data_IF_652234544840
#
_entry.id   IF_652234544840
#
_cell.length_a   1.000
_cell.length_b   1.000
_cell.length_c   1.000
_cell.angle_alpha   90.00
_cell.angle_beta   90.00
_cell.angle_gamma   90.00
#
_symmetry.space_group_name_H-M   'P 1'
#
loop_
_entity.id
_entity.type
_entity.pdbx_description
1 polymer ?
#
# COMPACT_ATOMS: atom_id res chain seq x y z
N UNK A 1 34.34 -18.82 -4.23
CA UNK A 1 35.31 -18.66 -5.00
C UNK A 1 35.62 -19.25 -5.93
N UNK A 2 35.84 -18.12 -7.46
CA UNK A 2 34.96 -18.26 -8.99
C UNK A 2 34.88 -18.82 -9.58
N UNK A 3 34.13 -19.00 -10.38
CA UNK A 3 34.58 -19.42 -11.83
C UNK A 3 33.55 -19.13 -13.09
N UNK A 4 33.46 -18.38 -14.13
CA UNK A 4 33.12 -18.49 -15.21
C UNK A 4 33.26 -19.24 -16.13
N UNK A 5 32.47 -20.25 -17.54
CA UNK A 5 32.28 -20.23 -18.61
C UNK A 5 31.79 -20.74 -19.06
N UNK A 6 31.56 -20.99 -20.44
CA UNK A 6 30.33 -20.81 -21.67
C UNK A 6 30.22 -22.51 -22.27
N UNK A 7 29.44 -23.31 -22.41
CA UNK A 7 28.30 -23.63 -23.57
C UNK A 7 28.47 -25.15 -23.78
N UNK A 8 27.12 -25.42 -24.81
CA UNK A 8 26.87 -26.68 -25.27
C UNK A 8 26.58 -28.02 -24.56
N UNK A 9 25.63 -29.16 -24.87
CA UNK A 9 24.82 -29.22 -25.93
C UNK A 9 23.97 -29.95 -25.58
N UNK A 10 22.43 -30.02 -26.67
CA UNK A 10 21.52 -31.41 -26.64
C UNK A 10 20.06 -31.43 -25.49
N UNK A 11 19.17 -31.79 -25.72
CA UNK A 11 18.38 -31.82 -26.73
C UNK A 11 16.95 -30.95 -27.03
N UNK A 12 16.54 -31.09 -28.54
CA UNK A 12 15.64 -30.38 -28.54
C UNK A 12 14.51 -31.37 -28.74
N UNK A 13 12.96 -31.25 -28.18
CA UNK A 13 11.30 -31.52 -29.40
C UNK A 13 11.28 -30.21 -29.77
N UNK A 14 10.85 -30.32 -31.43
CA UNK A 14 10.21 -29.01 -31.40
C UNK A 14 8.98 -29.36 -32.17
N UNK A 15 7.94 -28.06 -32.03
CA UNK A 15 7.00 -28.38 -33.19
C UNK A 15 7.11 -26.89 -33.18
N UNK A 16 7.20 -26.30 -34.61
CA UNK A 16 7.77 -25.25 -35.30
C UNK A 16 6.03 -24.56 -35.91
N UNK A 17 5.98 -23.10 -36.38
CA UNK A 17 6.88 -22.40 -37.37
C UNK A 17 6.91 -20.95 -36.63
N UNK A 18 7.95 -20.44 -37.07
CA UNK A 18 8.13 -19.00 -37.32
C UNK A 18 7.92 -18.08 -38.25
N UNK A 19 7.56 -17.35 -38.41
CA UNK A 19 8.44 -16.46 -39.35
C UNK A 19 9.45 -15.49 -38.89
N UNK A 20 10.27 -15.32 -39.54
CA UNK A 20 12.01 -14.65 -39.45
C UNK A 20 11.82 -13.64 -38.01
N UNK A 21 12.85 -13.45 -37.49
CA UNK A 21 13.62 -12.44 -36.89
C UNK A 21 13.84 -11.60 -37.90
N UNK A 22 14.25 -10.01 -37.64
CA UNK A 22 15.77 -9.62 -37.63
C UNK A 22 16.26 -9.83 -36.01
N UNK A 23 17.54 -9.56 -35.97
CA UNK A 23 18.57 -9.38 -34.78
C UNK A 23 18.11 -8.33 -34.63
N UNK A 24 18.98 -7.48 -33.46
CA UNK A 24 19.38 -6.85 -32.39
C UNK A 24 18.01 -6.34 -31.96
N UNK A 25 17.53 -6.27 -30.57
CA UNK A 25 18.07 -5.23 -29.21
C UNK A 25 18.13 -5.66 -27.96
N UNK A 26 18.73 -5.57 -27.11
CA UNK A 26 18.76 -5.88 -25.75
C UNK A 26 18.89 -3.72 -25.16
N UNK A 27 17.98 -4.14 -24.12
CA UNK A 27 18.07 -3.11 -23.33
C UNK A 27 17.10 -3.72 -22.29
N UNK A 28 18.21 -3.69 -20.73
CA UNK A 28 19.11 -2.84 -20.32
C UNK A 28 18.21 -1.29 -19.98
N UNK A 29 17.56 -0.98 -18.80
CA UNK A 29 16.71 0.53 -18.86
C UNK A 29 18.59 1.23 -18.24
N UNK A 30 18.61 1.89 -19.60
CA UNK A 30 19.11 3.33 -19.06
C UNK A 30 19.71 4.25 -17.80
N UNK A 31 20.44 4.63 -17.16
CA UNK A 31 20.34 5.69 -16.53
C UNK A 31 19.91 6.75 -17.12
N UNK A 32 18.88 7.84 -16.82
CA UNK A 32 18.77 8.71 -17.59
C UNK A 32 19.76 10.36 -17.83
N UNK A 33 20.85 10.44 -18.35
CA UNK A 33 21.24 11.66 -17.66
C UNK A 33 20.28 13.09 -17.56
N UNK A 34 20.55 13.52 -16.46
CA UNK A 34 20.18 14.95 -16.10
C UNK A 34 20.26 15.93 -16.80
N UNK A 35 19.12 15.89 -17.64
CA UNK A 35 18.96 17.51 -18.32
C UNK A 35 18.97 18.61 -17.29
N UNK A 36 19.82 19.79 -17.79
CA UNK A 36 19.97 21.01 -17.38
C UNK A 36 19.29 22.08 -17.86
N UNK A 37 18.49 22.77 -16.75
CA UNK A 37 17.35 23.45 -17.39
C UNK A 37 18.51 24.91 -17.81
N UNK A 38 18.10 25.17 -19.29
CA UNK A 38 18.27 26.43 -19.78
C UNK A 38 17.35 27.55 -18.61
N UNK A 39 17.76 28.47 -18.11
CA UNK A 39 17.15 29.98 -18.05
C UNK A 39 17.06 30.82 -19.13
N UNK A 40 16.06 31.43 -19.65
CA UNK A 40 15.72 32.25 -20.33
C UNK A 40 15.15 33.56 -19.50
N UNK A 41 15.77 34.45 -19.71
CA UNK A 41 15.63 35.96 -19.01
C UNK A 41 14.76 36.51 -20.09
N UNK A 42 14.03 37.46 -19.45
CA UNK A 42 12.95 38.29 -20.46
C UNK A 42 12.80 39.43 -19.10
N UNK A 43 12.02 40.46 -19.09
CA UNK A 43 11.89 41.49 -18.01
C UNK A 43 10.85 42.06 -17.85
N UNK A 44 10.72 42.70 -16.44
CA UNK A 44 9.64 43.23 -15.23
C UNK A 44 8.71 43.95 -16.02
N UNK A 45 7.67 44.12 -15.55
CA UNK A 45 7.10 45.14 -14.73
C UNK A 45 6.28 44.55 -13.84
N UNK A 46 5.79 44.68 -12.48
CA UNK A 46 4.67 45.46 -11.62
C UNK A 46 5.22 45.40 -9.86
N UNK A 47 5.69 46.25 -9.66
CA UNK A 47 5.82 46.60 -8.53
C UNK A 47 4.96 46.33 -7.12
N UNK A 48 5.47 45.95 -6.56
CA UNK A 48 5.28 46.16 -4.49
C UNK A 48 5.79 46.83 -3.71
N UNK A 49 5.64 47.59 -2.95
CA UNK A 49 6.58 48.45 -1.68
C UNK A 49 6.95 47.47 -0.90
N UNK A 50 7.73 48.22 -0.53
CA UNK A 50 9.08 47.04 0.24
C UNK A 50 8.64 46.98 2.06
N UNK A 51 9.20 46.08 2.76
CA UNK A 51 9.45 45.30 3.70
C UNK A 51 10.73 45.97 4.08
N UNK A 52 11.40 46.35 5.26
CA UNK A 52 12.66 47.16 6.24
C UNK A 52 12.83 45.67 6.62
N UNK A 53 14.64 45.42 6.17
CA UNK A 53 15.54 44.72 6.92
C UNK A 53 16.50 45.40 7.37
N UNK A 54 17.92 45.14 8.10
CA UNK A 54 17.72 43.59 8.45
C UNK A 54 18.75 44.02 9.80
N UNK A 55 19.02 43.18 10.88
CA UNK A 55 20.27 42.93 12.09
C UNK A 55 20.79 41.56 11.89
N UNK A 56 22.02 40.94 11.23
CA UNK A 56 22.97 40.35 11.88
C UNK A 56 22.58 40.31 13.06
N UNK A 57 23.33 38.93 13.50
CA UNK A 57 24.01 38.52 15.02
C UNK A 57 23.60 37.00 14.63
N UNK A 58 25.43 35.92 15.20
CA UNK A 58 25.62 34.25 15.13
C UNK A 58 24.92 33.89 16.48
N UNK A 59 24.96 32.30 16.69
CA UNK A 59 25.25 31.59 17.70
C UNK A 59 24.46 31.17 18.04
N UNK A 60 24.54 29.46 18.17
CA UNK A 60 24.10 28.62 19.64
C UNK A 60 22.85 27.87 19.28
N UNK A 61 22.54 26.59 19.90
CA UNK A 61 22.36 25.83 20.55
C UNK A 61 21.71 26.53 21.72
N UNK A 62 20.36 26.40 22.26
CA UNK A 62 19.55 25.71 23.52
C UNK A 62 18.44 25.18 23.41
N UNK A 63 17.94 24.23 23.96
CA UNK A 63 16.29 23.93 23.99
C UNK A 63 16.32 25.07 25.66
N UNK A 64 14.88 25.47 25.15
CA UNK A 64 14.28 25.72 26.19
C UNK A 64 12.63 26.01 26.77
N UNK A 65 12.29 25.35 27.68
CA UNK A 65 10.95 25.54 28.17
C UNK A 65 10.19 26.80 28.06
N UNK A 66 8.96 26.19 27.56
CA UNK A 66 7.89 28.04 27.43
C UNK A 66 6.94 27.23 28.73
N UNK A 67 7.03 28.22 29.31
CA UNK A 67 6.47 28.18 30.57
C UNK A 67 5.28 29.08 30.38
N UNK A 68 3.80 28.09 30.30
CA UNK A 68 2.63 28.82 29.90
C UNK A 68 2.03 29.23 31.37
N UNK A 69 1.86 30.48 31.92
CA UNK A 69 0.74 31.20 32.86
C UNK A 69 0.01 31.02 32.57
N UNK A 70 -1.20 30.29 33.45
CA UNK A 70 -2.70 30.52 32.86
C UNK A 70 -2.90 31.59 33.42
N UNK A 71 -3.56 32.26 32.77
CA UNK A 71 -4.60 33.39 32.87
C UNK A 71 -5.81 33.05 32.90
N UNK A 72 -6.71 32.96 34.54
CA UNK A 72 -8.16 32.85 35.29
C UNK A 72 -8.94 33.55 34.51
N UNK A 73 -9.66 32.32 33.39
CA UNK A 73 -11.52 33.40 33.12
C UNK A 73 -12.38 32.69 33.88
N UNK A 74 -12.72 33.28 34.78
CA UNK A 74 -14.16 32.65 35.84
C UNK A 74 -15.04 32.82 34.91
N UNK A 75 -15.86 31.93 34.61
CA UNK A 75 -17.46 31.88 34.18
C UNK A 75 -18.29 31.50 35.06
N UNK A 76 -19.04 32.00 35.75
CA UNK A 76 -20.46 32.00 36.49
C UNK A 76 -21.16 30.34 35.98
N UNK A 77 -21.10 29.25 37.17
CA UNK A 77 -21.82 28.65 36.89
C UNK A 77 -22.96 28.23 37.19
N UNK A 78 -24.06 28.19 35.65
CA UNK A 78 -25.27 27.94 36.37
C UNK A 78 -26.04 26.53 36.18
N UNK A 79 -26.57 26.51 37.67
CA UNK A 79 -26.93 25.13 37.82
C UNK A 79 -27.93 24.46 37.14
N UNK A 80 -28.27 22.85 36.64
CA UNK A 80 -29.56 22.14 36.78
C UNK A 80 -29.60 21.93 35.24
N UNK A 81 -29.62 20.90 34.41
CA UNK A 81 -30.05 20.11 33.65
C UNK A 81 -29.71 18.78 33.66
N UNK A 82 -28.35 18.50 33.77
CA UNK A 82 -28.03 16.86 33.72
C UNK A 82 -28.73 16.15 34.59
N UNK A 83 -29.39 16.08 35.57
CA UNK A 83 -30.14 15.41 36.75
C UNK A 83 -31.05 14.26 35.80
N UNK A 84 -31.62 14.70 34.91
CA UNK A 84 -32.61 13.70 34.52
C UNK A 84 -32.64 13.05 32.68
N UNK A 85 -31.00 12.63 32.66
CA UNK A 85 -30.86 11.93 31.80
C UNK A 85 -30.32 10.37 31.96
N UNK A 86 -30.45 10.07 33.39
CA UNK A 86 -30.01 8.85 33.93
C UNK A 86 -30.96 7.69 33.87
N UNK A 87 -32.41 7.91 34.23
CA UNK A 87 -33.32 7.28 34.16
C UNK A 87 -33.68 6.44 32.97
N UNK A 88 -33.71 6.70 31.75
CA UNK A 88 -34.06 6.43 30.66
C UNK A 88 -33.47 5.16 29.85
N UNK A 89 -32.01 4.84 30.12
CA UNK A 89 -31.55 4.17 29.79
C UNK A 89 -31.29 2.49 30.21
N UNK A 90 -32.16 2.24 31.11
CA UNK A 90 -32.67 1.34 32.09
C UNK A 90 -33.50 0.24 31.48
N UNK A 91 -34.65 0.98 30.47
CA UNK A 91 -36.14 0.32 30.09
C UNK A 91 -35.51 0.32 28.47
N UNK A 92 -35.81 -0.62 28.03
CA UNK A 92 -35.94 -1.16 26.74
C UNK A 92 -34.51 -1.97 26.43
N UNK A 93 -34.70 -3.74 27.05
CA UNK A 93 -33.96 -4.59 26.09
C UNK A 93 -34.90 -5.01 25.55
N UNK A 94 -34.74 -5.35 23.99
CA UNK A 94 -35.38 -6.23 23.35
C UNK A 94 -34.92 -7.43 23.39
N UNK A 95 -35.78 -8.44 23.94
CA UNK A 95 -35.54 -9.85 23.94
C UNK A 95 -36.33 -10.22 22.61
N UNK A 96 -35.41 -10.17 21.87
CA UNK A 96 -35.53 -10.59 20.35
C UNK A 96 -34.30 -11.46 19.91
N UNK A 97 -34.13 -12.49 19.64
CA UNK A 97 -32.67 -13.44 18.52
C UNK A 97 -32.34 -12.81 17.70
N UNK A 98 -32.08 -11.52 17.29
CA UNK A 98 -30.85 -10.98 16.12
C UNK A 98 -29.99 -10.36 16.77
N UNK A 99 -28.79 -10.92 15.88
CA UNK A 99 -27.57 -10.61 15.89
C UNK A 99 -27.37 -9.23 15.37
N UNK A 100 -28.00 -8.35 16.35
CA UNK A 100 -27.90 -6.53 16.06
C UNK A 100 -27.10 -5.82 16.80
N UNK A 101 -25.88 -6.21 17.07
CA UNK A 101 -24.60 -5.79 17.54
C UNK A 101 -23.13 -5.90 16.71
N UNK A 102 -23.53 -5.58 15.48
CA UNK A 102 -22.34 -5.78 14.25
C UNK A 102 -21.55 -4.80 14.11
N UNK A 103 -20.81 -4.45 15.82
CA UNK A 103 -19.84 -3.94 15.69
C UNK A 103 -18.75 -4.01 14.54
N UNK A 104 -17.82 -3.47 13.74
CA UNK A 104 -16.93 -4.27 12.54
C UNK A 104 -15.68 -4.67 13.20
N UNK A 105 -16.10 -5.82 13.34
CA UNK A 105 -14.92 -6.92 14.18
C UNK A 105 -14.58 -7.58 13.15
N UNK A 106 -12.99 -7.88 13.41
CA UNK A 106 -12.14 -8.73 12.73
C UNK A 106 -12.79 -10.12 12.83
N UNK A 107 -12.95 -11.05 11.80
CA UNK A 107 -13.44 -12.72 11.84
C UNK A 107 -12.41 -13.75 12.77
N UNK A 108 -12.77 -14.33 13.34
CA UNK A 108 -11.98 -15.11 14.30
C UNK A 108 -10.76 -16.05 12.87
N UNK A 109 -9.17 -15.31 13.02
CA UNK A 109 -8.31 -15.80 12.50
C UNK A 109 -7.08 -16.27 13.33
N UNK A 110 -5.85 -17.17 13.12
CA UNK A 110 -4.44 -17.40 13.40
C UNK A 110 -3.39 -16.33 12.85
N UNK A 111 -3.04 -15.66 13.65
CA UNK A 111 -1.77 -15.32 13.08
C UNK A 111 -0.31 -15.85 13.36
N UNK A 112 0.29 -16.27 12.20
CA UNK A 112 1.76 -16.83 12.26
C UNK A 112 2.38 -15.43 12.02
N UNK A 113 4.02 -16.29 12.51
CA UNK A 113 4.97 -15.00 12.35
C UNK A 113 6.07 -15.34 12.22
N UNK A 114 6.17 -16.51 10.67
CA UNK A 114 7.67 -17.00 10.65
C UNK A 114 8.99 -16.13 10.83
N UNK A 115 10.19 -16.51 10.62
CA UNK A 115 11.05 -16.09 11.54
C UNK A 115 12.11 -15.25 9.51
N UNK A 116 11.36 -16.50 8.77
CA UNK A 116 12.16 -16.38 7.36
C UNK A 116 11.12 -17.00 6.45
N UNK A 117 12.23 -16.65 5.24
CA UNK A 117 10.99 -16.73 3.73
C UNK A 117 10.58 -17.97 4.02
N UNK A 118 11.57 -19.52 4.11
CA UNK A 118 11.24 -20.55 3.88
C UNK A 118 9.75 -21.24 4.73
N UNK A 119 10.07 -20.58 6.30
CA UNK A 119 9.05 -20.60 6.86
C UNK A 119 7.90 -20.17 6.65
N UNK A 120 8.06 -18.85 6.10
CA UNK A 120 7.02 -17.94 5.75
C UNK A 120 6.06 -19.05 4.16
N UNK A 121 6.48 -19.67 3.69
CA UNK A 121 6.16 -20.57 2.49
C UNK A 121 5.27 -21.54 2.80
N UNK A 122 6.00 -22.69 3.76
CA UNK A 122 5.28 -23.70 4.74
C UNK A 122 3.89 -23.19 4.83
N UNK A 123 3.81 -21.81 5.48
CA UNK A 123 2.78 -21.14 6.78
C UNK A 123 1.54 -20.80 5.58
N UNK A 124 2.26 -20.80 4.39
CA UNK A 124 1.34 -20.06 3.20
C UNK A 124 0.65 -21.38 2.16
N UNK A 125 1.41 -22.38 1.96
CA UNK A 125 0.96 -23.76 1.34
C UNK A 125 -0.15 -23.89 1.88
N UNK A 126 -0.71 -24.00 3.04
CA UNK A 126 -1.98 -23.89 4.13
C UNK A 126 -3.19 -23.45 2.82
N UNK A 127 -3.95 -24.81 2.77
CA UNK A 127 -5.05 -23.77 2.44
C UNK A 127 -6.00 -22.45 2.72
N UNK A 128 -6.42 -21.71 2.08
CA UNK A 128 -6.90 -20.24 2.52
C UNK A 128 -5.84 -19.26 3.22
N UNK A 129 -4.86 -19.76 3.64
CA UNK A 129 -3.71 -18.39 4.33
C UNK A 129 -3.51 -17.45 3.46
N UNK A 130 -3.67 -16.52 3.78
CA UNK A 130 -3.06 -15.00 3.23
C UNK A 130 -1.94 -14.40 3.98
N UNK A 131 -0.83 -13.93 3.01
CA UNK A 131 -0.28 -13.33 3.11
C UNK A 131 -0.14 -11.88 3.71
N UNK A 132 0.23 -11.13 4.78
CA UNK A 132 -0.27 -10.22 5.86
C UNK A 132 1.26 -9.06 5.90
N UNK A 133 0.75 -8.26 5.03
CA UNK A 133 1.87 -6.83 5.02
C UNK A 133 1.84 -6.03 5.81
N UNK A 134 1.60 -4.34 5.72
CA UNK A 134 0.99 -3.54 6.17
C UNK A 134 -0.16 -3.57 6.75
N UNK A 135 -0.77 -4.48 6.31
CA UNK A 135 -2.77 -5.00 6.63
C UNK A 135 -4.18 -3.58 6.28
N UNK A 136 -3.02 -2.72 5.33
CA UNK A 136 -3.88 -1.42 5.36
C UNK A 136 -4.68 -1.61 4.31
N UNK A 137 -4.93 -2.78 3.37
CA UNK A 137 -5.86 -2.88 2.83
C UNK A 137 -6.77 -4.30 3.19
N UNK A 138 -6.02 -5.41 3.35
CA UNK A 138 -6.63 -6.50 3.83
C UNK A 138 -7.37 -6.59 4.92
N UNK A 139 -6.99 -5.62 6.22
CA UNK A 139 -7.77 -6.03 7.40
C UNK A 139 -8.69 -5.25 7.30
N UNK A 140 -9.30 -4.14 6.55
CA UNK A 140 -10.44 -3.17 6.65
C UNK A 140 -11.37 -4.15 5.39
N UNK A 141 -10.92 -5.18 4.65
CA UNK A 141 -11.96 -5.66 3.72
C UNK A 141 -11.94 -6.89 4.61
N UNK A 142 -11.55 -7.55 5.81
CA UNK A 142 -11.78 -8.80 6.85
C UNK A 142 -12.82 -8.31 7.51
N UNK A 143 -13.03 -6.78 7.79
CA UNK A 143 -13.46 -6.33 8.67
C UNK A 143 -15.17 -6.01 8.06
N UNK A 144 -15.52 -6.22 7.11
CA UNK A 144 -16.73 -6.13 5.81
C UNK A 144 -16.62 -7.50 5.66
N UNK A 145 -16.09 -8.23 5.91
CA UNK A 145 -16.42 -9.86 5.54
C UNK A 145 -15.76 -10.23 3.77
N UNK A 146 -15.23 -9.25 3.50
CA UNK A 146 -14.77 -9.40 2.08
C UNK A 146 -13.34 -10.78 1.73
N UNK A 147 -14.09 -12.00 2.12
CA UNK A 147 -12.70 -12.61 2.96
C UNK A 147 -12.66 -13.18 4.25
N UNK A 148 -12.39 -14.78 4.17
CA UNK A 148 -12.58 -15.30 5.70
C UNK A 148 -11.45 -16.12 6.04
N UNK A 149 -9.94 -15.53 5.47
CA UNK A 149 -9.09 -16.70 5.78
C UNK A 149 -9.10 -17.29 7.86
N UNK A 150 -8.81 -18.64 7.21
CA UNK A 150 -8.87 -18.61 8.49
C UNK A 150 -7.26 -19.05 9.27
N UNK A 151 -5.93 -18.13 8.49
CA UNK A 151 -4.70 -17.80 8.73
C UNK A 151 -4.01 -16.82 8.18
N UNK A 152 -3.57 -15.58 9.22
CA UNK A 152 -2.70 -14.60 8.28
C UNK A 152 -1.49 -14.79 8.51
N UNK A 153 -0.35 -14.95 7.38
CA UNK A 153 1.37 -15.24 7.90
C UNK A 153 1.69 -13.50 7.57
N UNK A 154 1.79 -13.45 8.47
CA UNK A 154 2.65 -11.90 9.08
C UNK A 154 3.77 -11.82 8.22
N UNK A 155 4.35 -11.12 7.25
CA UNK A 155 5.71 -11.14 6.53
C UNK A 155 6.53 -10.13 7.35
N UNK A 156 6.09 -9.09 8.36
CA UNK A 156 6.64 -7.95 9.13
C UNK A 156 8.19 -8.47 9.51
N UNK A 157 8.37 -9.68 10.03
CA UNK A 157 9.53 -9.88 10.90
C UNK A 157 10.28 -9.80 9.29
N UNK A 158 10.30 -10.91 8.27
CA UNK A 158 10.86 -10.84 7.08
C UNK A 158 12.05 -10.08 6.67
N UNK A 159 12.83 -9.72 7.66
CA UNK A 159 14.32 -8.71 6.90
C UNK A 159 14.49 -8.85 5.30
N UNK A 160 14.35 -9.85 5.17
CA UNK A 160 15.14 -10.10 3.44
C UNK A 160 13.72 -9.56 3.17
N UNK A 161 12.75 -9.45 2.76
CA UNK A 161 11.82 -8.28 2.09
C UNK A 161 11.96 -7.38 2.03
N UNK A 162 12.82 -6.78 2.64
CA UNK A 162 12.86 -5.08 3.23
C UNK A 162 13.88 -4.61 2.38
N UNK A 163 14.19 -3.19 2.33
CA UNK A 163 15.01 -2.70 1.85
C UNK A 163 15.05 -2.37 0.15
N UNK A 164 16.10 -1.53 -0.07
CA UNK A 164 15.96 -1.12 -1.61
C UNK A 164 17.65 -1.28 -1.40
N UNK A 165 17.96 -1.95 -3.06
CA UNK A 165 19.57 -1.64 -3.31
C UNK A 165 19.60 -1.46 -5.03
N UNK A 166 20.86 -1.51 -5.03
CA UNK A 166 20.94 -1.63 -6.60
C UNK A 166 22.23 -2.83 -6.47
N UNK A 167 21.44 -3.21 -7.47
CA UNK A 167 22.17 -4.36 -8.37
C UNK A 167 22.01 -4.70 -9.52
N UNK A 168 23.09 -4.94 -10.41
CA UNK A 168 23.16 -5.23 -11.84
C UNK A 168 23.01 -4.29 -12.81
N UNK A 169 22.64 -2.77 -12.46
CA UNK A 169 21.97 -1.85 -13.03
C UNK A 169 20.74 -1.61 -12.56
N UNK A 170 20.05 -2.38 -11.91
CA UNK A 170 18.47 -2.50 -11.72
C UNK A 170 18.74 -1.90 -10.23
N UNK A 171 17.11 -1.22 -9.69
CA UNK A 171 16.94 -0.68 -8.77
C UNK A 171 16.10 -1.83 -7.97
N UNK A 172 16.32 -3.11 -7.01
CA UNK A 172 16.12 -3.98 -6.28
C UNK A 172 15.13 -3.61 -5.14
N UNK A 173 13.92 -3.38 -5.14
CA UNK A 173 12.94 -3.49 -3.75
C UNK A 173 12.29 -4.38 -3.01
N UNK A 174 12.45 -4.65 -2.09
CA UNK A 174 12.28 -5.69 -1.23
C UNK A 174 10.62 -5.34 -1.14
N UNK A 175 9.59 -6.36 -1.16
CA UNK A 175 8.93 -6.23 -1.36
C UNK A 175 7.62 -6.17 0.50
N UNK A 176 8.37 -6.11 1.26
CA UNK A 176 8.22 -5.78 2.89
C UNK A 176 8.59 -4.20 3.05
N UNK A 177 9.04 -3.62 2.10
CA UNK A 177 9.62 -2.24 1.93
C UNK A 177 8.22 -1.05 1.71
N UNK A 178 8.33 -0.17 2.63
CA UNK A 178 7.29 0.49 2.72
C UNK A 178 7.31 1.53 1.87
N UNK A 179 5.50 1.71 1.68
CA UNK A 179 5.62 2.99 1.02
C UNK A 179 6.51 4.45 1.03
N UNK A 180 6.26 4.82 1.67
CA UNK A 180 7.69 6.00 2.32
C UNK A 180 8.54 5.80 2.32
N UNK A 181 9.09 4.56 2.94
CA UNK A 181 10.45 4.17 2.10
C UNK A 181 11.00 4.25 0.81
N UNK A 182 10.11 3.56 -0.09
CA UNK A 182 9.89 3.90 -1.49
C UNK A 182 10.01 5.46 -2.07
N UNK A 183 9.18 6.19 -1.63
CA UNK A 183 8.91 7.38 -1.83
C UNK A 183 9.84 8.73 -1.68
N UNK A 184 10.66 8.49 -0.41
CA UNK A 184 11.77 9.14 0.10
C UNK A 184 13.26 8.42 -0.20
N UNK A 185 13.53 7.13 -0.69
CA UNK A 185 14.98 6.60 -1.03
C UNK A 185 15.73 6.99 -2.17
N UNK A 186 16.45 7.52 -1.78
CA UNK A 186 17.70 8.54 -2.69
C UNK A 186 17.58 7.57 -4.11
N UNK A 187 18.02 6.31 -4.13
CA UNK A 187 17.88 5.76 -5.21
C UNK A 187 16.73 5.50 -6.37
N UNK A 188 15.73 5.45 -5.80
CA UNK A 188 14.56 5.36 -6.22
C UNK A 188 14.33 6.89 -6.49
N UNK A 189 14.72 8.07 -6.50
CA UNK A 189 14.30 9.22 -6.72
C UNK A 189 15.11 9.63 -7.87
N UNK A 190 16.35 8.99 -7.67
CA UNK A 190 17.19 9.24 -9.19
C UNK A 190 17.03 8.04 -10.33
N UNK A 191 16.35 6.95 -10.06
CA UNK A 191 16.54 6.26 -10.77
C UNK A 191 15.24 5.48 -11.52
N UNK A 192 14.14 6.08 -10.68
CA UNK A 192 12.70 5.73 -10.64
C UNK A 192 11.73 6.97 -10.40
N UNK A 193 12.17 7.95 -10.74
CA UNK A 193 11.42 9.27 -9.55
C UNK A 193 10.20 9.44 -10.17
N UNK A 194 9.36 8.63 -10.92
CA UNK A 194 8.25 8.36 -11.28
C UNK A 194 7.10 7.37 -10.28
N UNK A 195 8.14 6.57 -9.84
CA UNK A 195 7.51 5.44 -8.88
C UNK A 195 7.45 6.11 -7.43
N UNK A 196 8.81 6.88 -7.11
CA UNK A 196 8.84 7.38 -5.61
C UNK A 196 7.75 8.35 -5.48
N UNK A 197 7.44 9.44 -6.94
CA UNK A 197 5.67 10.25 -7.15
C UNK A 197 4.48 9.34 -6.71
N UNK A 198 4.92 8.02 -7.44
CA UNK A 198 3.51 7.60 -7.21
C UNK A 198 3.32 6.90 -5.52
N UNK A 199 4.35 6.44 -5.22
CA UNK A 199 4.02 5.96 -3.38
C UNK A 199 3.85 6.74 -2.79
N UNK A 200 4.70 7.94 -3.10
CA UNK A 200 4.21 9.41 -1.80
C UNK A 200 3.07 10.12 -2.65
N UNK A 201 1.81 9.14 -3.24
CA UNK A 201 0.69 9.86 -3.57
C UNK A 201 -0.40 9.02 -2.67
N UNK A 202 0.32 7.91 -2.72
CA UNK A 202 -0.67 6.57 -2.27
C UNK A 202 -1.41 6.88 -0.74
N UNK A 203 -2.72 7.10 -0.77
CA UNK A 203 -3.73 7.40 0.18
C UNK A 203 -2.74 8.49 1.75
N UNK A 204 -2.50 8.06 3.09
CA UNK A 204 -2.30 8.92 3.83
C UNK A 204 -1.02 8.82 4.49
N UNK A 205 -0.13 9.86 4.99
CA UNK A 205 1.38 9.67 5.49
C UNK A 205 0.84 7.97 5.99
N UNK A 206 -0.16 8.26 7.44
CA UNK A 206 -0.20 7.35 8.14
C UNK A 206 -0.11 5.70 7.90
N UNK A 207 -0.70 5.12 6.31
CA UNK A 207 -0.96 4.48 6.11
C UNK A 207 0.01 3.99 5.02
N UNK A 208 0.98 4.74 4.93
CA UNK A 208 2.16 4.97 4.22
C UNK A 208 3.24 4.34 4.74
N UNK A 209 3.39 4.95 5.38
CA UNK A 209 4.35 4.63 6.90
C UNK A 209 4.18 2.81 7.77
N UNK A 210 3.02 2.19 7.29
CA UNK A 210 2.58 0.84 6.99
C UNK A 210 2.62 0.23 6.01
N UNK A 211 1.55 0.33 4.51
CA UNK A 211 1.64 -0.26 3.50
C UNK A 211 3.06 -0.42 2.89
N UNK A 212 3.10 -1.79 2.93
CA UNK A 212 4.39 -2.12 1.83
C UNK A 212 4.22 -2.01 0.23
N UNK A 213 5.16 -2.01 -0.37
CA UNK A 213 4.93 -2.04 -2.06
C UNK A 213 4.57 -3.48 -2.46
N UNK A 214 4.69 -4.73 -1.87
CA UNK A 214 4.32 -5.73 -2.32
C UNK A 214 2.67 -5.86 -1.70
N UNK A 215 2.59 -5.00 -0.75
CA UNK A 215 1.37 -5.04 -0.58
C UNK A 215 0.26 -3.82 -1.38
N UNK A 216 0.62 -3.03 -2.05
CA UNK A 216 0.18 -2.36 -3.03
C UNK A 216 0.12 -2.39 -4.38
N UNK A 217 0.99 -3.41 -4.63
CA UNK A 217 1.03 -4.30 -5.84
C UNK A 217 -0.18 -5.72 -6.02
N UNK A 218 -0.08 -6.48 -4.82
CA UNK A 218 -1.20 -6.98 -4.72
C UNK A 218 -2.74 -6.72 -4.03
N UNK A 219 -2.93 -5.26 -4.25
CA UNK A 219 -4.03 -4.78 -4.07
C UNK A 219 -4.96 -4.97 -4.44
N UNK A 220 -6.49 -5.75 -3.53
CA UNK A 220 -7.79 -6.09 -3.93
C UNK A 220 -8.20 -4.72 -4.87
N UNK A 221 -9.07 -5.26 -5.54
CA UNK A 221 -9.85 -4.57 -6.47
C UNK A 221 -10.87 -3.77 -6.26
N UNK A 222 -11.69 -2.26 -6.04
CA UNK A 222 -12.33 -1.37 -5.56
C UNK A 222 -13.39 -1.64 -6.29
N UNK A 223 -14.92 -1.69 -5.71
CA UNK A 223 -16.13 -0.78 -6.38
C UNK A 223 -16.93 -0.60 -5.11
N UNK A 224 -17.47 0.44 -5.09
CA UNK A 224 -19.03 0.24 -4.49
C UNK A 224 -19.95 -0.41 -4.14
N UNK A 225 -20.01 -1.22 -4.84
CA UNK A 225 -21.15 -2.38 -4.70
C UNK A 225 -20.10 -3.31 -3.90
N UNK A 226 -18.55 -3.72 -3.63
CA UNK A 226 -17.86 -4.76 -2.49
C UNK A 226 -17.36 -4.29 -1.82
N UNK A 227 -16.60 -3.06 -1.62
CA UNK A 227 -16.32 -2.34 -0.55
C UNK A 227 -17.04 -1.69 0.69
N UNK A 228 -18.52 -2.51 1.01
CA UNK A 228 -18.59 -2.47 1.74
C UNK A 228 -19.08 -3.64 2.58
N UNK A 229 -19.97 -3.50 3.71
CA UNK A 229 -20.52 -4.37 5.00
C UNK A 229 -21.19 -5.60 4.38
N UNK A 230 -21.23 -6.41 5.20
CA UNK A 230 -21.66 -8.04 4.68
C UNK A 230 -23.55 -8.22 4.56
N UNK A 231 -23.50 -7.20 5.80
CA UNK A 231 -25.15 -6.54 6.03
C UNK A 231 -25.86 -5.60 4.55
N UNK A 232 -24.64 -5.24 4.06
CA UNK A 232 -25.60 -4.34 2.87
C UNK A 232 -25.41 -5.38 1.70
N UNK A 233 -24.24 -5.92 1.75
CA UNK A 233 -24.44 -6.24 0.51
C UNK A 233 -25.10 -8.17 0.40
N UNK A 234 -25.32 -8.52 1.38
CA UNK A 234 -26.90 -9.25 1.41
C UNK A 234 -28.17 -8.26 1.30
N UNK A 235 -28.44 -7.52 1.81
CA UNK A 235 -29.45 -6.91 1.41
C UNK A 235 -29.77 -6.22 -0.31
N UNK A 236 -29.05 -6.05 -0.83
CA UNK A 236 -28.84 -6.17 -2.23
C UNK A 236 -28.37 -7.48 -2.84
N UNK A 237 -28.83 -8.59 -2.44
CA UNK A 237 -28.35 -9.93 -3.43
C UNK A 237 -26.66 -10.41 -3.44
N UNK A 238 -25.65 -9.49 -3.06
CA UNK A 238 -24.50 -9.42 -3.41
C UNK A 238 -23.78 -9.18 -4.70
N UNK A 239 -22.59 -9.69 -5.56
CA UNK A 239 -22.90 -8.93 -6.64
C UNK A 239 -21.62 -10.13 -7.39
N UNK A 240 -20.85 -10.35 -8.77
CA UNK A 240 -20.21 -11.21 -8.58
C UNK A 240 -18.85 -11.42 -8.63
N UNK A 241 -18.58 -10.18 -7.93
CA UNK A 241 -17.20 -10.92 -6.69
C UNK A 241 -17.52 -10.99 -5.78
N UNK A 242 -18.71 -11.07 -4.69
CA UNK A 242 -18.94 -11.34 -3.99
C UNK A 242 -20.45 -12.10 -3.60
N UNK A 243 -20.47 -13.32 -3.58
CA UNK A 243 -21.51 -13.38 -2.97
C UNK A 243 -23.12 -14.17 -4.15
N UNK A 244 -23.14 -13.47 -5.08
CA UNK A 244 -23.71 -13.14 -5.74
C UNK A 244 -23.64 -13.35 -7.28
N UNK A 245 -24.70 -12.94 -8.26
CA UNK A 245 -24.60 -13.28 -9.65
C UNK A 245 -24.53 -12.18 -10.92
N UNK A 246 -24.70 -11.10 -10.21
CA UNK A 246 -24.81 -9.93 -11.00
C UNK A 246 -24.05 -8.58 -10.40
N UNK A 247 -23.76 -8.35 -11.71
CA UNK A 247 -22.89 -6.87 -11.78
C UNK A 247 -23.75 -5.83 -11.66
N UNK A 248 -23.40 -5.20 -10.14
CA UNK A 248 -24.39 -3.76 -10.20
C UNK A 248 -23.97 -2.42 -10.92
N UNK A 249 -22.95 -2.71 -11.45
CA UNK A 249 -21.96 -1.77 -12.29
C UNK A 249 -22.37 -1.67 -13.77
N UNK A 250 -22.37 -3.18 -14.20
CA UNK A 250 -22.28 -3.30 -15.65
C UNK A 250 -23.65 -4.91 -15.86
N UNK A 251 -24.86 -4.12 -15.68
CA UNK A 251 -25.89 -5.54 -15.52
C UNK A 251 -26.32 -6.18 -16.39
N UNK A 252 -25.85 -6.50 -17.45
CA UNK A 252 -25.45 -7.40 -18.27
C UNK A 252 -23.91 -8.32 -18.61
N UNK A 253 -23.24 -7.45 -18.16
CA UNK A 253 -21.63 -7.81 -17.85
C UNK A 253 -21.48 -9.56 -16.97
N UNK A 254 -20.95 -9.77 -17.85
CA UNK A 254 -20.27 -11.79 -17.29
C UNK A 254 -19.27 -11.81 -16.66
N UNK A 255 -18.92 -10.82 -16.55
CA UNK A 255 -17.39 -10.27 -15.56
C UNK A 255 -17.39 -9.21 -14.65
N UNK A 256 -16.90 -9.11 -13.53
CA UNK A 256 -16.46 -8.51 -12.38
C UNK A 256 -15.81 -6.97 -13.22
N UNK A 257 -15.98 -5.94 -13.21
CA UNK A 257 -15.25 -4.52 -13.40
C UNK A 257 -15.25 -3.55 -12.18
N UNK A 258 -14.57 -4.34 -11.22
CA UNK A 258 -13.99 -3.44 -10.18
C UNK A 258 -12.71 -3.34 -10.75
N UNK A 259 -12.15 -2.04 -10.11
CA UNK A 259 -11.06 -1.34 -10.57
C UNK A 259 -9.90 -1.35 -10.17
N UNK A 260 -9.12 -2.09 -10.48
CA UNK A 260 -7.92 -1.82 -9.85
C UNK A 260 -7.28 -0.68 -9.51
N UNK A 261 -6.70 -0.30 -7.96
CA UNK A 261 -6.57 1.04 -7.53
C UNK A 261 -5.53 1.23 -6.70
N UNK A 262 -4.20 0.46 -7.38
CA UNK A 262 -2.87 0.95 -7.51
C UNK A 262 -2.03 1.69 -8.09
N UNK A 263 -1.50 2.78 -7.67
CA UNK A 263 -0.69 4.07 -8.07
C UNK A 263 0.45 3.60 -8.44
N UNK A 264 1.12 2.44 -7.52
CA UNK A 264 2.54 2.21 -8.08
C UNK A 264 2.44 0.92 -9.39
N UNK A 265 1.62 0.43 -9.43
CA UNK A 265 1.51 -0.73 -10.56
C UNK A 265 1.94 -0.33 -12.00
N UNK A 266 0.69 0.79 -12.64
CA UNK A 266 1.26 1.17 -14.12
C UNK A 266 2.62 1.80 -13.97
N UNK A 267 2.85 2.78 -12.68
CA UNK A 267 4.14 2.73 -12.81
C UNK A 267 5.21 1.87 -13.79
N UNK A 268 5.66 0.50 -12.36
CA UNK A 268 6.52 -0.33 -12.60
C UNK A 268 6.09 -0.90 -14.19
N UNK A 269 5.10 -1.07 -14.33
CA UNK A 269 4.78 -1.26 -15.68
C UNK A 269 5.28 -0.95 -16.83
N UNK A 270 4.74 0.54 -16.84
CA UNK A 270 5.78 1.23 -17.82
C UNK A 270 7.50 1.80 -17.55
N UNK A 271 7.68 1.38 -16.75
CA UNK A 271 9.52 1.29 -16.06
C UNK A 271 9.96 0.36 -16.86
N UNK A 272 9.14 -1.09 -16.78
CA UNK A 272 9.45 -2.38 -17.63
C UNK A 272 9.87 -3.15 -16.23
N UNK A 273 9.38 -3.23 -15.27
CA UNK A 273 9.29 -3.68 -13.88
C UNK A 273 9.48 -5.30 -14.01
N UNK A 274 10.09 -5.59 -13.41
CA UNK A 274 9.88 -7.48 -13.04
C UNK A 274 9.39 -7.60 -11.83
N UNK A 275 9.08 -8.51 -11.49
CA UNK A 275 8.39 -9.12 -10.27
C UNK A 275 9.15 -10.71 -10.15
N UNK A 276 10.11 -10.50 -8.79
CA UNK A 276 11.38 -11.83 -8.89
C UNK A 276 9.70 -12.49 -7.64
N UNK A 277 9.44 -13.69 -8.04
CA UNK A 277 8.42 -14.39 -6.90
C UNK A 277 9.47 -15.52 -6.27
N UNK A 278 8.57 -16.28 -5.42
CA UNK A 278 9.17 -17.43 -4.48
C UNK A 278 7.82 -18.07 -4.07
N UNK A 279 8.19 -19.58 -4.52
CA UNK A 279 7.42 -20.68 -4.40
C UNK A 279 8.07 -21.72 -3.22
N UNK A 280 6.97 -22.33 -2.34
CA UNK A 280 7.74 -23.30 -1.63
C UNK A 280 8.00 -24.59 -2.79
N UNK A 281 9.05 -25.26 -2.40
CA UNK A 281 9.71 -25.86 -3.38
C UNK A 281 10.62 -25.72 -5.11
N UNK A 282 10.76 -24.71 -4.88
CA UNK A 282 11.74 -24.05 -5.79
C UNK A 282 13.16 -23.83 -5.47
N UNK A 283 14.01 -24.33 -6.12
CA UNK A 283 15.18 -24.42 -5.20
C UNK A 283 15.70 -22.50 -5.70
N UNK A 284 16.83 -21.66 -4.84
CA UNK A 284 16.93 -20.59 -4.82
C UNK A 284 17.61 -19.82 -6.62
#
# INVERSE_FOLDING_TARGET
MPARACSTTGSRRAWTRRPSRPSWWRHRIPTVPTVRRKRARGPCTRRSPPSPTPSTTRWAFAWTRCRFRPHGCSRPSRPGVHARRRENLRRGRPTGGGEVNAMLRLPTFEVTQPSDLGEALEHLAVEGARPLGGGTDLLPNLKHRLGVPARLVSLARLDELRGIREEDGCVVIGAGTTLAEVADDPRVRAHAPALAAAAGRVASPLIRNMATLGGNVNLDTRCRYVNQTAFWRSAIGGCLKSEGQVCHVVPKGRNCVAAMSSDCVPVLVALGGEIVQRSAGADP
#
